data_IF_795428320100
#
_entry.id   IF_795428320100
#
_cell.length_a   1.000
_cell.length_b   1.000
_cell.length_c   1.000
_cell.angle_alpha   90.00
_cell.angle_beta   90.00
_cell.angle_gamma   90.00
#
_symmetry.space_group_name_H-M   'P 1'
#
loop_
_entity.id
_entity.type
_entity.pdbx_description
1 polymer ?
#
# COMPACT_ATOMS: atom_id res chain seq x y z
N UNK A 1 19.27 -4.89 35.96
CA UNK A 1 18.98 -4.54 34.07
C UNK A 1 18.63 -5.73 33.96
N UNK A 2 16.86 -5.72 33.64
CA UNK A 2 16.36 -6.80 32.85
C UNK A 2 16.84 -5.98 31.24
N UNK A 3 17.86 -6.47 30.37
CA UNK A 3 17.92 -6.27 29.40
C UNK A 3 16.82 -6.19 28.14
N UNK A 4 16.14 -5.00 28.15
CA UNK A 4 14.53 -4.53 27.08
C UNK A 4 15.11 -5.08 26.08
N UNK A 5 14.12 -6.62 25.53
CA UNK A 5 14.41 -7.30 24.28
C UNK A 5 13.85 -6.35 23.67
N UNK A 6 14.84 -5.81 22.55
CA UNK A 6 14.58 -5.43 21.31
C UNK A 6 13.19 -5.48 20.50
N UNK A 7 11.97 -4.97 20.38
CA UNK A 7 11.21 -5.91 19.29
C UNK A 7 11.61 -5.89 17.83
N UNK A 8 12.35 -6.49 17.55
CA UNK A 8 12.70 -5.75 15.67
C UNK A 8 12.15 -6.36 14.62
N UNK A 9 11.74 -5.59 13.99
CA UNK A 9 10.75 -5.81 12.79
C UNK A 9 11.57 -5.54 11.16
N UNK A 10 10.95 -5.43 10.06
CA UNK A 10 11.65 -5.39 8.65
C UNK A 10 10.45 -4.99 8.09
N UNK A 11 10.75 -4.51 7.17
CA UNK A 11 10.06 -4.27 5.97
C UNK A 11 10.97 -4.09 4.37
N UNK A 12 10.41 -4.74 3.12
CA UNK A 12 11.50 -4.74 2.24
C UNK A 12 9.94 -4.66 1.42
N UNK A 13 10.52 -3.22 0.34
CA UNK A 13 9.67 -2.94 -0.70
C UNK A 13 10.41 -3.34 -1.75
N UNK A 14 9.95 -4.15 -2.83
CA UNK A 14 10.11 -4.31 -4.08
C UNK A 14 9.56 -3.94 -4.85
N UNK A 15 9.54 -2.67 -5.45
CA UNK A 15 9.28 -1.20 -6.28
C UNK A 15 9.98 -1.55 -7.58
N UNK A 16 9.20 -1.00 -8.89
CA UNK A 16 9.92 -0.57 -10.50
C UNK A 16 11.11 0.23 -9.99
N UNK A 17 10.90 1.67 -9.12
CA UNK A 17 11.85 2.18 -9.09
C UNK A 17 13.40 2.42 -8.15
N UNK A 18 13.08 0.83 -7.18
CA UNK A 18 13.85 0.92 -6.07
C UNK A 18 13.46 -0.16 -5.29
N UNK A 19 14.79 -1.09 -4.76
CA UNK A 19 14.56 -1.57 -3.60
C UNK A 19 14.72 -0.54 -2.19
N UNK A 20 13.95 -0.87 -1.49
CA UNK A 20 13.93 -0.25 0.03
C UNK A 20 13.49 -1.04 0.81
N UNK A 21 14.53 -1.37 1.94
CA UNK A 21 14.63 -1.86 3.28
C UNK A 21 14.65 -1.25 4.73
N UNK A 22 13.52 -0.95 5.45
CA UNK A 22 13.48 -0.53 6.59
C UNK A 22 13.37 -1.67 7.81
N UNK A 23 14.49 -0.98 9.09
CA UNK A 23 14.17 -1.83 10.10
C UNK A 23 13.61 -0.97 11.28
N UNK A 24 12.80 -1.58 11.64
CA UNK A 24 12.00 -1.16 13.02
C UNK A 24 12.31 -1.77 14.34
N UNK A 25 12.48 -0.87 15.59
CA UNK A 25 12.06 -1.29 16.54
C UNK A 25 10.63 -0.97 17.59
N UNK A 26 10.16 -2.00 18.19
CA UNK A 26 9.20 -1.45 18.54
C UNK A 26 9.30 -1.48 20.10
N UNK A 27 8.84 0.05 20.66
CA UNK A 27 9.12 0.24 21.58
C UNK A 27 8.33 -0.71 23.57
N UNK A 28 8.22 -0.25 24.52
CA UNK A 28 7.65 -1.03 25.28
C UNK A 28 6.48 0.00 25.64
N UNK A 29 6.56 1.32 25.46
CA UNK A 29 5.11 2.19 24.76
C UNK A 29 4.46 2.29 23.71
N UNK A 30 4.50 1.39 22.77
CA UNK A 30 3.87 0.93 21.96
C UNK A 30 4.21 1.52 20.54
N UNK A 31 5.08 2.53 20.83
CA UNK A 31 5.60 2.82 19.17
C UNK A 31 6.98 2.36 18.85
N UNK A 32 6.72 2.90 17.03
CA UNK A 32 7.60 1.88 16.38
C UNK A 32 8.88 3.37 15.64
N UNK A 33 9.71 3.06 16.27
CA UNK A 33 10.96 3.41 15.87
C UNK A 33 11.83 3.32 14.36
N UNK A 34 11.90 4.02 13.43
CA UNK A 34 12.57 3.69 12.55
C UNK A 34 14.33 3.57 12.53
N UNK A 35 15.01 2.61 13.19
CA UNK A 35 16.31 2.31 13.10
C UNK A 35 17.38 2.16 12.16
N UNK A 36 16.95 1.72 10.86
CA UNK A 36 17.66 0.88 9.61
C UNK A 36 16.52 1.69 8.01
N UNK A 37 17.68 1.88 7.53
CA UNK A 37 17.45 2.24 5.99
C UNK A 37 17.98 2.12 4.98
N UNK A 38 17.95 1.24 4.15
CA UNK A 38 18.60 0.88 3.01
C UNK A 38 17.87 1.30 1.58
N UNK A 39 18.30 1.73 0.97
CA UNK A 39 17.52 1.89 -0.63
C UNK A 39 18.43 1.90 -1.65
N UNK A 40 18.29 0.99 -3.10
CA UNK A 40 18.92 0.91 -4.12
C UNK A 40 17.90 0.80 -5.07
N UNK A 41 18.48 2.00 -6.15
CA UNK A 41 17.68 1.72 -7.90
C UNK A 41 17.70 0.18 -8.36
N UNK A 42 16.66 -0.48 -8.76
CA UNK A 42 16.17 -1.29 -9.54
C UNK A 42 16.65 -1.64 -11.07
N UNK A 43 17.04 -0.45 -11.77
CA UNK A 43 17.59 -0.31 -12.41
C UNK A 43 16.63 -1.32 -13.85
N UNK A 44 15.67 -1.42 -13.55
CA UNK A 44 14.48 -2.62 -14.68
C UNK A 44 14.64 -4.17 -13.98
N UNK A 45 15.22 -4.42 -13.08
CA UNK A 45 15.55 -5.46 -12.62
C UNK A 45 14.04 -6.00 -12.16
N UNK A 46 13.46 -4.88 -11.63
CA UNK A 46 12.00 -5.51 -11.50
C UNK A 46 11.04 -4.17 -11.92
N UNK A 47 10.47 -4.85 -12.63
CA UNK A 47 9.55 -3.90 -13.49
C UNK A 47 7.84 -4.14 -13.23
N UNK A 48 6.72 -3.30 -12.62
CA UNK A 48 5.36 -3.63 -12.67
C UNK A 48 5.04 -4.49 -11.84
N UNK A 49 5.78 -5.15 -10.88
CA UNK A 49 5.42 -5.98 -9.87
C UNK A 49 6.12 -7.80 -10.76
N UNK A 50 7.07 -7.58 -11.33
CA UNK A 50 7.98 -8.97 -11.98
C UNK A 50 9.22 -8.73 -11.84
N UNK A 51 9.72 -9.52 -11.33
CA UNK A 51 11.44 -9.94 -11.36
C UNK A 51 11.60 -10.19 -12.47
N UNK A 52 12.32 -9.40 -13.37
CA UNK A 52 13.06 -9.23 -14.91
C UNK A 52 14.29 -10.23 -14.99
N UNK A 53 15.19 -9.61 -13.75
CA UNK A 53 16.51 -10.13 -13.98
C UNK A 53 16.47 -10.42 -12.35
N UNK A 54 16.67 -12.09 -12.18
CA UNK A 54 16.74 -12.26 -10.38
C UNK A 54 18.30 -12.07 -9.62
N UNK A 55 19.10 -12.03 -10.80
CA UNK A 55 20.87 -11.90 -10.35
C UNK A 55 20.83 -10.44 -10.15
N UNK A 56 20.62 -9.41 -10.43
CA UNK A 56 20.62 -8.25 -10.47
C UNK A 56 20.07 -7.57 -9.12
N UNK A 57 18.64 -8.28 -8.71
CA UNK A 57 17.16 -7.89 -7.93
C UNK A 57 17.88 -8.70 -6.91
N UNK A 58 18.89 -9.74 -6.89
CA UNK A 58 19.36 -10.58 -5.63
C UNK A 58 20.44 -9.36 -5.29
N UNK A 59 21.38 -8.98 -5.79
CA UNK A 59 22.55 -8.12 -5.70
C UNK A 59 21.95 -6.85 -5.05
N UNK A 60 20.77 -6.06 -5.80
CA UNK A 60 20.43 -5.28 -5.28
C UNK A 60 19.73 -4.86 -3.99
N UNK A 61 18.86 -6.37 -3.73
CA UNK A 61 18.61 -6.20 -2.32
C UNK A 61 19.36 -6.74 -1.24
N UNK A 62 20.71 -7.45 -1.54
CA UNK A 62 21.84 -7.09 -0.22
C UNK A 62 22.13 -6.42 -0.41
N UNK A 63 22.61 -5.11 -1.35
CA UNK A 63 22.98 -4.31 -0.84
C UNK A 63 22.07 -3.07 -0.06
N UNK A 64 20.87 -3.10 -0.56
CA UNK A 64 20.01 -2.55 0.21
C UNK A 64 19.90 -3.17 2.02
N UNK A 65 19.88 -4.35 2.15
CA UNK A 65 19.76 -5.09 3.75
C UNK A 65 20.88 -4.78 3.95
N UNK A 66 22.51 -4.82 3.84
CA UNK A 66 23.63 -4.46 4.05
C UNK A 66 23.71 -2.98 4.96
N UNK A 67 23.05 -1.69 4.26
CA UNK A 67 23.02 -0.72 4.22
C UNK A 67 21.88 -0.46 5.35
N UNK A 68 21.23 -1.12 5.40
CA UNK A 68 19.57 -0.61 6.26
C UNK A 68 20.39 -1.33 7.58
N UNK A 69 21.24 -2.58 7.77
CA UNK A 69 21.67 -3.29 9.05
C UNK A 69 22.92 -1.99 9.39
N UNK A 70 23.46 -1.68 8.46
CA UNK A 70 24.65 -0.71 9.01
C UNK A 70 24.12 0.63 9.73
N UNK A 71 23.38 0.77 9.09
CA UNK A 71 22.36 2.22 9.76
C UNK A 71 22.15 1.76 11.27
N UNK A 72 21.62 0.55 10.87
CA UNK A 72 20.36 -0.12 12.39
C UNK A 72 21.31 -0.02 13.65
N UNK A 73 22.82 -0.08 13.16
CA UNK A 73 24.05 -0.81 14.47
C UNK A 73 23.94 -2.09 14.06
N UNK A 74 23.86 -3.22 13.22
CA UNK A 74 24.06 -4.68 13.00
C UNK A 74 23.08 -5.42 14.10
N UNK A 75 21.97 -4.95 13.51
CA UNK A 75 20.66 -5.97 14.42
C UNK A 75 20.41 -7.09 14.30
N UNK A 76 20.91 -7.67 12.73
CA UNK A 76 20.54 -8.83 12.41
C UNK A 76 19.22 -9.29 12.15
N UNK A 77 18.68 -8.61 10.96
CA UNK A 77 17.27 -9.03 10.56
C UNK A 77 16.84 -10.17 9.97
N UNK A 78 17.32 -11.32 9.66
CA UNK A 78 17.45 -12.53 8.71
C UNK A 78 16.60 -12.93 9.98
N UNK A 79 16.38 -13.26 11.05
CA UNK A 79 15.11 -14.25 11.98
C UNK A 79 14.33 -13.61 12.44
N UNK A 80 13.54 -12.13 11.78
CA UNK A 80 13.02 -11.09 12.26
C UNK A 80 11.69 -11.57 11.64
N UNK A 81 10.35 -10.80 11.93
CA UNK A 81 9.21 -10.98 11.26
C UNK A 81 9.66 -10.09 9.89
N UNK A 82 9.29 -10.13 9.03
CA UNK A 82 9.78 -8.74 7.39
C UNK A 82 8.43 -9.40 6.76
N UNK A 83 7.40 -7.61 6.74
CA UNK A 83 6.42 -7.94 5.70
C UNK A 83 7.39 -7.53 4.03
N UNK A 84 6.98 -8.07 2.98
CA UNK A 84 7.19 -7.49 2.24
C UNK A 84 6.26 -7.13 1.06
N UNK A 85 6.01 -5.96 0.46
CA UNK A 85 4.85 -5.97 -0.51
C UNK A 85 5.25 -6.58 -2.16
N UNK A 86 3.33 -6.74 -2.19
CA UNK A 86 3.10 -7.33 -3.44
C UNK A 86 2.74 -6.33 -4.25
N UNK A 87 2.92 -6.53 -5.59
CA UNK A 87 2.65 -5.40 -6.41
C UNK A 87 2.26 -6.09 -8.22
N UNK A 88 1.35 -5.60 -8.96
CA UNK A 88 1.29 -6.28 -10.31
C UNK A 88 -0.01 -6.42 -10.44
N UNK A 89 0.12 -6.39 -12.31
CA UNK A 89 -1.22 -6.92 -12.80
C UNK A 89 -1.62 -8.46 -12.37
N UNK A 90 -0.97 -8.80 -11.77
CA UNK A 90 -1.35 -10.31 -11.46
C UNK A 90 -2.22 -10.11 -10.27
N UNK A 91 -2.74 -9.32 -9.11
CA UNK A 91 -3.14 -8.90 -7.95
C UNK A 91 -4.56 -8.49 -8.69
N UNK A 92 -5.69 -8.71 -8.04
CA UNK A 92 -7.23 -8.24 -8.27
C UNK A 92 -7.69 -8.41 -6.64
N UNK A 93 -8.79 -7.49 -6.05
CA UNK A 93 -9.25 -7.64 -5.00
C UNK A 93 -11.09 -8.11 -6.13
N UNK A 94 -11.35 -8.54 -5.16
CA UNK A 94 -12.73 -9.69 -4.99
C UNK A 94 -13.78 -9.62 -4.40
N UNK A 95 -15.07 -9.35 -4.08
CA UNK A 95 -15.93 -8.64 -3.07
C UNK A 95 -16.19 -9.86 -3.12
N UNK A 96 -16.84 -10.55 -1.92
CA UNK A 96 -17.69 -12.13 -1.64
C UNK A 96 -18.32 -11.76 -0.49
N UNK A 97 -19.54 -12.47 -0.62
CA UNK A 97 -20.38 -12.65 0.85
C UNK A 97 -20.94 -13.68 1.02
N UNK A 98 -20.48 -13.83 2.71
CA UNK A 98 -20.84 -15.25 3.34
C UNK A 98 -22.17 -15.30 4.07
N UNK A 99 -22.73 -16.30 4.64
CA UNK A 99 -24.02 -16.08 5.55
C UNK A 99 -24.11 -16.39 6.59
N UNK A 100 -24.20 -16.71 7.60
CA UNK A 100 -24.44 -17.72 8.94
C UNK A 100 -25.70 -16.80 9.32
N UNK A 101 -26.59 -18.31 10.04
CA UNK A 101 -27.53 -18.25 10.69
C UNK A 101 -27.24 -18.14 11.77
N UNK A 102 -28.16 -17.28 12.91
CA UNK A 102 -28.22 -17.09 13.96
C UNK A 102 -28.93 -17.89 14.97
N UNK A 103 -28.33 -18.68 15.56
CA UNK A 103 -28.56 -19.96 16.52
C UNK A 103 -28.55 -20.00 17.91
N UNK A 104 -28.38 -18.78 18.25
CA UNK A 104 -28.15 -18.40 19.84
C UNK A 104 -29.84 -18.19 20.45
N UNK A 105 -30.33 -18.66 21.99
CA UNK A 105 -31.37 -18.73 22.25
C UNK A 105 -31.85 -17.41 22.16
N UNK A 106 -31.12 -16.52 22.93
CA UNK A 106 -31.84 -14.68 22.47
C UNK A 106 -31.79 -14.07 21.30
N UNK A 107 -31.02 -15.17 20.09
CA UNK A 107 -31.11 -14.42 18.76
C UNK A 107 -29.36 -13.54 18.62
N UNK A 108 -28.82 -13.03 19.76
CA UNK A 108 -28.12 -12.35 19.75
C UNK A 108 -26.68 -12.59 18.76
N UNK A 109 -25.93 -12.33 18.00
CA UNK A 109 -24.83 -12.33 17.13
C UNK A 109 -23.52 -12.15 17.87
N UNK A 110 -22.37 -13.37 18.24
CA UNK A 110 -21.14 -13.61 18.64
C UNK A 110 -20.48 -13.67 17.58
N UNK A 111 -19.36 -13.67 18.26
CA UNK A 111 -18.09 -13.69 17.56
C UNK A 111 -18.12 -15.18 16.44
N UNK A 112 -18.63 -16.07 17.17
CA UNK A 112 -19.10 -17.25 15.97
C UNK A 112 -19.28 -16.81 15.15
N UNK A 113 -20.90 -16.22 15.16
CA UNK A 113 -21.83 -16.14 13.51
C UNK A 113 -20.90 -15.30 12.81
N UNK A 114 -20.60 -14.24 13.42
CA UNK A 114 -19.20 -13.17 12.73
C UNK A 114 -18.23 -14.51 12.04
N UNK A 115 -17.65 -15.15 12.46
CA UNK A 115 -16.54 -16.10 11.91
C UNK A 115 -17.05 -16.82 10.77
N UNK A 116 -18.29 -17.58 11.22
CA UNK A 116 -18.87 -18.43 10.46
C UNK A 116 -19.46 -17.53 9.48
N UNK A 117 -20.00 -16.38 9.29
CA UNK A 117 -20.33 -16.02 8.33
C UNK A 117 -19.34 -15.36 7.10
N UNK A 118 -18.15 -14.96 7.61
CA UNK A 118 -16.45 -14.65 7.03
C UNK A 118 -15.97 -15.50 6.32
N UNK A 119 -15.84 -17.20 7.54
CA UNK A 119 -15.32 -18.14 6.28
C UNK A 119 -16.15 -18.90 5.28
N UNK A 120 -17.48 -18.81 5.69
CA UNK A 120 -18.38 -19.15 4.65
C UNK A 120 -18.20 -17.99 3.19
N UNK A 121 -17.66 -16.80 3.15
CA UNK A 121 -17.26 -15.84 2.41
C UNK A 121 -16.38 -16.07 1.60
N UNK A 122 -15.31 -16.74 2.50
CA UNK A 122 -13.92 -17.43 1.92
C UNK A 122 -13.95 -18.35 1.12
N UNK A 123 -15.32 -19.18 1.51
CA UNK A 123 -15.42 -20.58 -0.31
C UNK A 123 -15.79 -19.82 -0.98
N UNK A 124 -14.71 -19.71 -1.94
CA UNK A 124 -14.98 -19.36 -3.42
C UNK A 124 -14.24 -20.11 -4.12
N UNK A 125 -14.49 -19.56 -5.19
CA UNK A 125 -13.15 -21.02 -6.38
C UNK A 125 -12.34 -19.71 -6.93
N UNK A 126 -11.10 -20.53 -6.17
CA UNK A 126 -9.92 -19.94 -6.04
C UNK A 126 -9.52 -19.85 -8.01
N UNK A 127 -9.17 -19.13 -8.45
CA UNK A 127 -8.71 -19.88 -9.72
C UNK A 127 -7.37 -20.21 -10.29
N UNK A 128 -7.15 -21.52 -10.53
CA UNK A 128 -5.73 -22.15 -10.56
C UNK A 128 -4.73 -20.99 -10.60
N UNK A 129 -3.29 -21.46 -10.27
CA UNK A 129 -2.38 -20.67 -10.06
C UNK A 129 -2.81 -19.25 -9.68
N UNK A 130 -3.91 -18.91 -8.54
CA UNK A 130 -3.99 -17.81 -7.69
C UNK A 130 -4.26 -17.80 -6.82
N UNK A 131 -3.52 -17.26 -5.37
CA UNK A 131 -3.22 -17.35 -4.34
C UNK A 131 -4.02 -16.25 -3.51
N UNK A 132 -4.48 -16.71 -2.17
CA UNK A 132 -4.96 -15.49 -1.19
C UNK A 132 -3.69 -14.95 -0.47
N UNK A 133 -4.28 -13.50 -0.64
CA UNK A 133 -2.59 -12.62 -0.03
C UNK A 133 -3.69 -12.19 1.45
N UNK A 134 -4.33 -11.46 1.34
CA UNK A 134 -4.90 -11.58 3.17
C UNK A 134 -6.49 -11.21 2.54
N UNK A 135 -7.84 -11.13 3.38
CA UNK A 135 -9.00 -10.30 3.34
C UNK A 135 -9.06 -9.80 4.63
N UNK A 136 -10.01 -8.51 4.15
CA UNK A 136 -10.76 -7.14 4.69
C UNK A 136 -12.49 -7.96 4.57
N UNK A 137 -12.67 -6.91 5.78
CA UNK A 137 -14.07 -7.30 6.20
C UNK A 137 -14.59 -5.90 5.71
N UNK A 138 -15.54 -5.71 4.48
CA UNK A 138 -16.00 -4.38 4.11
C UNK A 138 -17.45 -3.94 5.66
N UNK A 139 -18.65 -5.12 5.79
CA UNK A 139 -19.44 -4.48 6.94
C UNK A 139 -20.41 -6.32 6.59
N UNK A 140 -21.02 -5.77 7.47
CA UNK A 140 -22.16 -6.61 8.18
C UNK A 140 -23.87 -6.28 7.42
N UNK A 141 -24.34 -7.28 6.94
CA UNK A 141 -25.79 -7.10 7.20
C UNK A 141 -26.52 -8.40 7.37
N UNK A 142 -27.82 -7.35 8.69
CA UNK A 142 -28.41 -7.83 9.07
C UNK A 142 -29.65 -7.96 8.73
N UNK A 143 -30.42 -9.22 8.44
CA UNK A 143 -31.81 -9.55 8.46
C UNK A 143 -32.45 -9.02 6.90
N UNK A 144 -30.92 -8.77 5.81
CA UNK A 144 -31.72 -8.23 4.62
C UNK A 144 -31.69 -6.93 4.55
N UNK A 145 -31.67 -6.35 5.68
CA UNK A 145 -31.55 -4.73 5.94
C UNK A 145 -30.51 -3.90 6.38
N UNK A 146 -29.77 -4.02 7.37
CA UNK A 146 -29.08 -3.02 8.58
C UNK A 146 -27.64 -3.26 8.09
N UNK A 147 -26.85 -2.29 7.63
CA UNK A 147 -25.37 -2.29 7.68
C UNK A 147 -25.02 -1.87 8.80
N UNK A 148 -23.62 -2.69 9.12
CA UNK A 148 -23.35 -2.34 10.19
C UNK A 148 -21.55 -2.70 10.22
N UNK A 149 -20.81 -2.26 10.59
CA UNK A 149 -19.34 -2.60 10.81
C UNK A 149 -19.07 -3.47 11.74
N UNK A 150 -19.72 -3.43 13.25
CA UNK A 150 -19.93 -4.38 14.06
C UNK A 150 -20.91 -4.44 14.59
N UNK A 151 -21.19 -6.17 14.34
CA UNK A 151 -23.03 -6.77 14.33
C UNK A 151 -22.91 -7.42 15.85
N UNK A 152 -22.06 -7.32 16.68
CA UNK A 152 -21.65 -8.26 18.00
C UNK A 152 -22.38 -7.51 19.24
N UNK A 153 -23.58 -8.54 19.53
CA UNK A 153 -24.63 -8.25 20.78
C UNK A 153 -25.73 -7.69 20.08
N UNK A 154 -25.80 -7.28 18.40
CA UNK A 154 -27.00 -7.27 18.05
C UNK A 154 -28.22 -8.51 18.01
N UNK A 155 -29.68 -8.46 17.95
CA UNK A 155 -30.20 -9.55 18.20
C UNK A 155 -30.79 -9.27 15.88
N UNK A 156 -30.32 -10.80 15.59
CA UNK A 156 -30.82 -10.82 14.22
C UNK A 156 -31.06 -12.44 14.03
N UNK A 157 -31.37 -12.87 13.09
CA UNK A 157 -32.23 -14.21 12.29
C UNK A 157 -30.43 -14.51 11.55
N UNK A 158 -30.28 -14.04 10.63
CA UNK A 158 -29.37 -13.97 9.91
C UNK A 158 -28.43 -13.13 9.52
N UNK A 159 -27.15 -13.27 9.63
CA UNK A 159 -25.67 -12.24 9.34
C UNK A 159 -24.93 -12.24 8.25
N UNK A 160 -24.89 -11.52 6.79
CA UNK A 160 -24.70 -11.64 5.94
C UNK A 160 -23.31 -11.01 6.24
N UNK A 161 -22.07 -11.53 5.95
CA UNK A 161 -20.42 -10.55 6.38
C UNK A 161 -20.52 -9.99 4.40
N UNK A 162 -20.18 -9.37 3.86
CA UNK A 162 -19.29 -8.60 3.10
C UNK A 162 -17.96 -8.48 3.44
N UNK A 163 -16.86 -9.38 2.17
CA UNK A 163 -16.06 -9.12 2.10
C UNK A 163 -15.06 -8.76 0.98
N UNK A 164 -13.84 -8.40 1.37
CA UNK A 164 -12.52 -7.61 -0.08
C UNK A 164 -11.53 -8.95 0.02
N UNK A 165 -11.23 -9.76 -0.92
CA UNK A 165 -10.41 -10.98 -0.75
C UNK A 165 -9.14 -10.50 -2.01
N UNK A 166 -8.32 -9.96 -1.30
CA UNK A 166 -7.51 -9.62 -2.14
C UNK A 166 -6.49 -11.01 -2.73
N UNK A 167 -6.18 -11.20 -3.80
CA UNK A 167 -5.40 -12.56 -4.63
C UNK A 167 -4.47 -12.31 -5.60
N UNK A 168 -3.06 -13.22 -5.66
CA UNK A 168 -2.61 -12.63 -6.74
C UNK A 168 -1.96 -13.94 -7.22
N UNK A 169 -1.36 -14.37 -8.22
CA UNK A 169 -0.55 -15.59 -9.13
C UNK A 169 0.35 -16.23 -8.19
N UNK A 170 0.14 -17.04 -7.61
CA UNK A 170 1.18 -17.86 -7.00
C UNK A 170 2.76 -18.32 -6.99
N UNK A 171 2.88 -18.17 -8.37
CA UNK A 171 4.55 -18.62 -8.40
C UNK A 171 5.24 -17.05 -8.59
N UNK A 172 4.10 -15.86 -8.93
CA UNK A 172 4.71 -14.43 -8.76
C UNK A 172 5.33 -13.86 -7.59
N UNK A 173 4.07 -14.58 -6.32
CA UNK A 173 3.76 -14.20 -5.11
C UNK A 173 5.20 -15.05 -4.40
N UNK A 174 5.54 -16.18 -4.97
CA UNK A 174 6.84 -17.22 -4.97
C UNK A 174 7.95 -16.98 -5.07
N UNK A 175 7.67 -15.62 -6.33
CA UNK A 175 9.31 -15.64 -6.53
C UNK A 175 9.66 -14.63 -5.73
N UNK A 176 8.89 -13.21 -5.34
CA UNK A 176 9.09 -12.42 -4.58
C UNK A 176 9.73 -12.93 -3.05
N UNK A 177 8.63 -13.95 -2.42
CA UNK A 177 9.56 -14.58 -1.33
C UNK A 177 10.35 -14.73 -1.30
N UNK A 178 11.00 -15.71 -2.45
CA UNK A 178 11.96 -16.51 -2.62
C UNK A 178 13.09 -15.62 -2.59
N UNK A 179 13.14 -14.36 -3.37
CA UNK A 179 14.21 -13.57 -3.83
C UNK A 179 14.79 -12.91 -2.04
N UNK A 180 13.57 -12.82 -1.31
CA UNK A 180 14.10 -12.68 0.14
C UNK A 180 14.69 -13.42 1.12
N UNK A 181 13.89 -14.87 1.26
CA UNK A 181 14.44 -15.91 1.77
C UNK A 181 16.07 -16.14 1.01
N UNK A 182 15.91 -16.57 -0.12
CA UNK A 182 17.16 -16.45 -0.28
C UNK A 182 18.36 -15.72 -0.59
N UNK A 183 18.27 -14.32 0.34
CA UNK A 183 19.09 -13.27 0.89
C UNK A 183 19.02 -13.13 2.29
N UNK A 184 18.47 -14.80 3.02
CA UNK A 184 19.01 -15.34 4.00
C UNK A 184 18.32 -14.64 5.22
N UNK A 185 16.65 -14.85 4.54
CA UNK A 185 15.61 -14.22 5.72
C UNK A 185 15.05 -15.98 5.99
N UNK A 186 14.02 -16.12 6.87
CA UNK A 186 13.36 -17.09 7.73
C UNK A 186 11.93 -17.38 6.67
N UNK A 187 11.94 -18.32 6.17
CA UNK A 187 10.85 -18.63 4.97
C UNK A 187 9.74 -18.33 5.96
N UNK A 188 9.04 -18.86 7.43
CA UNK A 188 8.40 -18.47 7.92
C UNK A 188 8.02 -17.07 8.32
N UNK A 189 8.50 -16.08 8.69
CA UNK A 189 8.99 -15.12 8.93
C UNK A 189 8.51 -14.06 7.92
N UNK A 190 8.81 -14.16 6.75
CA UNK A 190 8.22 -13.49 5.19
C UNK A 190 6.99 -13.07 5.09
N UNK A 191 6.34 -12.23 5.15
CA UNK A 191 4.65 -11.86 4.92
C UNK A 191 4.54 -11.29 3.82
N UNK A 192 3.99 -11.68 2.93
CA UNK A 192 3.52 -10.91 1.47
C UNK A 192 2.57 -10.41 1.97
N UNK A 193 1.93 -8.82 1.43
CA UNK A 193 0.95 -7.86 1.98
C UNK A 193 0.78 -7.36 0.32
N UNK A 194 0.00 -6.97 -0.36
CA UNK A 194 -0.85 -6.14 -1.25
C UNK A 194 -0.14 -4.77 -1.04
N UNK A 195 0.41 -4.20 -1.83
CA UNK A 195 0.90 -2.85 -1.74
C UNK A 195 -0.11 -1.79 -1.35
N UNK A 196 -0.95 -1.60 -2.02
CA UNK A 196 -2.11 -0.62 -1.83
C UNK A 196 -2.75 -0.79 -0.22
N UNK A 197 -2.42 -2.08 0.29
CA UNK A 197 -3.09 -2.08 2.09
C UNK A 197 -1.70 -1.76 2.74
N UNK A 198 -0.18 -2.07 2.19
CA UNK A 198 0.56 -1.43 2.87
C UNK A 198 0.85 0.24 2.77
N UNK A 199 0.56 0.73 1.74
CA UNK A 199 0.36 2.35 1.73
C UNK A 199 -0.81 3.17 3.07
N UNK A 200 -1.85 2.33 2.82
CA UNK A 200 -3.04 2.28 3.40
C UNK A 200 -2.69 2.12 4.63
N UNK A 201 -2.17 1.98 5.08
CA UNK A 201 -1.88 1.71 6.96
C UNK A 201 -0.77 2.18 6.75
N UNK A 202 0.26 2.82 6.17
CA UNK A 202 1.50 3.96 5.94
C UNK A 202 0.59 5.14 6.35
N UNK A 203 -0.32 5.47 5.17
CA UNK A 203 -0.78 7.29 5.66
C UNK A 203 -2.16 7.69 6.19
N UNK A 204 -3.06 6.66 6.26
CA UNK A 204 -4.25 6.58 6.54
C UNK A 204 -4.63 7.07 7.73
N UNK A 205 -5.22 7.98 8.45
CA UNK A 205 -5.56 8.25 9.65
C UNK A 205 -7.14 7.56 9.99
N UNK A 206 -7.69 7.16 11.19
CA UNK A 206 -8.78 6.34 11.58
C UNK A 206 -9.84 7.42 10.87
N UNK A 207 -9.83 8.38 11.46
CA UNK A 207 -10.91 9.54 10.90
C UNK A 207 -11.45 9.63 9.74
N UNK A 208 -10.06 9.76 8.64
CA UNK A 208 -10.32 9.15 7.18
C UNK A 208 -11.19 7.94 6.78
N UNK A 209 -10.51 6.71 7.71
CA UNK A 209 -11.14 5.62 7.31
C UNK A 209 -12.47 5.10 7.43
N UNK A 210 -13.41 6.01 8.61
CA UNK A 210 -14.39 6.39 9.12
C UNK A 210 -15.39 7.20 8.12
N UNK A 211 -14.93 8.32 7.92
CA UNK A 211 -15.46 8.85 7.01
C UNK A 211 -15.78 8.99 5.58
N UNK A 212 -14.40 7.98 5.27
CA UNK A 212 -14.30 7.47 3.60
C UNK A 212 -13.64 8.30 2.97
N UNK A 213 -12.57 7.59 2.46
CA UNK A 213 -11.52 8.08 1.62
C UNK A 213 -11.16 7.54 0.26
N UNK A 214 -11.26 8.14 -0.56
CA UNK A 214 -9.83 7.45 -2.11
C UNK A 214 -8.51 7.59 -1.69
N UNK A 215 -8.31 6.25 -1.56
CA UNK A 215 -6.38 6.35 -1.53
C UNK A 215 -5.73 5.87 -3.13
N UNK A 216 -5.14 6.77 -3.78
CA UNK A 216 -4.69 6.39 -4.64
C UNK A 216 -2.65 6.38 -4.26
N UNK A 217 -2.43 5.20 -4.92
CA UNK A 217 -0.73 5.07 -4.24
C UNK A 217 -0.58 4.92 -6.32
N UNK A 218 0.39 6.10 -6.69
CA UNK A 218 1.10 6.83 -7.91
C UNK A 218 2.32 5.78 -7.94
N UNK A 219 2.41 4.77 -8.49
CA UNK A 219 4.10 4.57 -8.32
C UNK A 219 4.91 4.26 -9.03
N UNK A 220 6.20 3.67 -9.44
CA UNK A 220 6.62 4.25 -10.97
C UNK A 220 6.12 2.94 -11.69
N UNK A 221 5.74 1.53 -11.58
CA UNK A 221 5.18 0.69 -13.06
C UNK A 221 3.89 0.41 -12.68
N UNK A 222 3.05 0.77 -11.26
CA UNK A 222 1.63 0.52 -11.18
C UNK A 222 1.10 1.57 -10.52
N UNK A 223 0.09 1.86 -10.78
CA UNK A 223 -0.98 2.64 -9.49
C UNK A 223 -1.76 1.71 -8.57
N UNK A 224 -1.67 1.41 -7.61
CA UNK A 224 -3.12 1.10 -6.35
C UNK A 224 -3.59 2.06 -6.14
N UNK A 225 -5.29 1.56 -5.78
CA UNK A 225 -6.07 2.42 -5.55
C UNK A 225 -6.94 1.56 -4.44
N UNK A 226 -7.79 2.21 -3.60
CA UNK A 226 -8.73 1.75 -2.37
C UNK A 226 -9.50 2.48 -1.73
N UNK A 227 -10.45 2.15 -1.45
CA UNK A 227 -11.76 2.81 -0.83
C UNK A 227 -12.16 2.17 0.30
N UNK A 228 -11.87 3.03 1.40
CA UNK A 228 -11.71 2.94 2.60
C UNK A 228 -13.22 3.86 3.13
N UNK A 229 -14.23 2.79 3.88
CA UNK A 229 -15.04 3.61 4.56
C UNK A 229 -15.96 2.71 5.86
N UNK A 230 -15.76 3.87 6.55
CA UNK A 230 -16.19 3.05 8.35
C UNK A 230 -15.82 1.89 8.43
N UNK A 231 -14.27 2.10 8.92
CA UNK A 231 -13.21 0.91 8.82
C UNK A 231 -12.76 0.01 8.29
N UNK A 232 -13.78 -0.09 7.16
CA UNK A 232 -13.90 -1.47 5.96
C UNK A 232 -13.10 -1.24 4.70
N UNK A 233 -12.54 -2.08 4.27
CA UNK A 233 -12.09 -1.70 2.87
C UNK A 233 -13.73 -1.76 1.67
N UNK A 234 -14.14 -1.20 0.79
CA UNK A 234 -15.16 -1.16 -0.14
C UNK A 234 -14.75 -1.99 -0.91
N UNK A 235 -13.83 -1.42 -1.90
CA UNK A 235 -13.18 -2.28 -2.67
C UNK A 235 -11.84 -1.19 -3.04
N UNK A 236 -11.22 -2.49 -4.17
CA UNK A 236 -9.54 -2.04 -4.34
C UNK A 236 -8.96 -2.39 -5.81
N UNK A 237 -7.83 -1.88 -6.19
CA UNK A 237 -7.37 -3.06 -7.44
C UNK A 237 -6.25 -2.02 -7.68
N UNK A 238 -5.58 -2.33 -9.16
CA UNK A 238 -4.44 -1.91 -9.86
C UNK A 238 -4.01 -1.84 -10.85
N UNK A 239 -3.77 -0.92 -11.27
CA UNK A 239 -3.60 -0.43 -13.11
C UNK A 239 -2.08 -0.90 -13.02
N UNK A 240 -1.41 -1.72 -14.11
CA UNK A 240 -0.15 -1.73 -14.78
C UNK A 240 0.23 -0.37 -15.04
N UNK A 241 0.27 0.63 -14.80
CA UNK A 241 0.29 2.15 -15.38
C UNK A 241 0.83 2.77 -13.99
N UNK A 242 1.88 3.61 -14.48
CA UNK A 242 2.87 4.11 -13.40
C UNK A 242 3.78 5.50 -14.02
N UNK A 243 4.00 6.11 -13.07
CA UNK A 243 5.09 7.32 -13.85
C UNK A 243 5.91 7.39 -14.55
N UNK A 244 6.28 6.27 -14.57
CA UNK A 244 7.49 5.94 -15.86
C UNK A 244 6.69 5.42 -17.30
N UNK A 245 5.17 5.45 -17.28
CA UNK A 245 4.66 5.63 -18.65
C UNK A 245 4.79 6.97 -19.05
N UNK A 246 4.20 8.10 -18.13
CA UNK A 246 4.32 9.45 -18.67
C UNK A 246 5.54 10.03 -18.37
N UNK A 247 6.74 9.38 -18.20
CA UNK A 247 8.13 9.65 -18.80
C UNK A 247 8.40 9.52 -19.94
N UNK A 248 8.07 7.87 -20.36
CA UNK A 248 7.79 7.34 -22.24
C UNK A 248 7.51 8.24 -22.92
N UNK A 249 6.03 8.56 -22.48
CA UNK A 249 5.30 9.59 -23.25
C UNK A 249 5.71 10.87 -23.23
N UNK A 250 6.39 11.73 -22.58
CA UNK A 250 7.77 12.45 -22.95
C UNK A 250 8.74 12.14 -23.59
N UNK A 251 9.08 11.34 -23.65
CA UNK A 251 10.04 10.78 -23.76
C UNK A 251 9.93 10.73 -25.81
N UNK A 252 9.17 10.29 -25.91
CA UNK A 252 8.02 10.01 -27.25
C UNK A 252 7.67 11.40 -27.72
N UNK A 253 6.46 12.20 -26.68
CA UNK A 253 5.94 13.15 -27.69
C UNK A 253 7.14 14.47 -27.83
N UNK A 254 8.22 14.14 -27.24
CA UNK A 254 9.28 15.52 -27.32
C UNK A 254 10.58 14.98 -27.91
N UNK A 255 11.04 13.71 -27.97
CA UNK A 255 12.31 13.05 -28.61
C UNK A 255 12.98 13.48 -27.65
N UNK A 256 12.79 12.97 -27.14
CA UNK A 256 14.13 13.18 -25.76
C UNK A 256 14.32 11.62 -25.07
N UNK A 257 15.91 11.72 -24.59
CA UNK A 257 15.83 9.90 -23.82
C UNK A 257 15.51 9.66 -23.01
N UNK A 258 14.61 8.78 -22.78
CA UNK A 258 13.94 8.26 -21.39
C UNK A 258 15.12 8.37 -19.55
N UNK A 259 16.21 8.41 -20.46
CA UNK A 259 16.93 8.55 -19.31
C UNK A 259 17.40 10.00 -18.57
N UNK A 260 17.06 10.89 -19.93
CA UNK A 260 16.81 12.60 -19.63
C UNK A 260 15.80 12.64 -18.77
N UNK A 261 14.25 12.28 -19.24
CA UNK A 261 13.21 12.65 -18.61
C UNK A 261 13.15 11.78 -17.30
N UNK A 262 13.78 10.70 -17.10
CA UNK A 262 13.56 9.84 -15.71
C UNK A 262 14.88 11.42 -14.88
N UNK A 263 15.94 11.61 -14.95
CA UNK A 263 16.88 12.62 -14.40
C UNK A 263 16.10 13.63 -14.24
N UNK A 264 14.96 14.13 -14.93
CA UNK A 264 14.50 15.56 -15.11
C UNK A 264 13.81 15.06 -13.66
N UNK A 265 12.29 14.00 -13.58
CA UNK A 265 11.86 13.54 -12.52
C UNK A 265 12.82 13.51 -11.18
N UNK A 266 14.21 12.87 -11.27
CA UNK A 266 14.40 12.45 -9.89
C UNK A 266 15.00 13.47 -9.59
N UNK A 267 15.28 14.43 -9.85
CA UNK A 267 16.19 15.58 -9.89
C UNK A 267 15.22 17.01 -9.35
N UNK A 268 13.86 16.57 -9.30
CA UNK A 268 12.65 17.29 -9.14
C UNK A 268 12.59 18.93 -9.85
N UNK A 269 13.62 18.30 -11.28
CA UNK A 269 13.40 19.39 -11.93
C UNK A 269 12.64 19.63 -13.25
N UNK A 270 11.73 18.50 -13.22
CA UNK A 270 10.39 18.33 -14.05
C UNK A 270 9.25 18.81 -13.42
N UNK A 271 9.00 19.22 -12.07
CA UNK A 271 8.13 19.83 -10.59
C UNK A 271 8.58 21.49 -11.27
N UNK A 272 10.02 21.58 -10.98
CA UNK A 272 10.40 23.04 -11.13
C UNK A 272 10.23 23.33 -12.25
N UNK A 273 9.75 22.92 -13.70
CA UNK A 273 9.79 23.38 -15.15
C UNK A 273 8.38 23.98 -15.35
N UNK A 274 7.85 22.99 -14.81
CA UNK A 274 5.68 23.11 -14.58
C UNK A 274 5.71 24.40 -13.75
N UNK A 275 6.14 24.55 -12.55
CA UNK A 275 5.80 25.27 -11.64
C UNK A 275 6.54 26.76 -12.20
N UNK A 276 7.80 26.95 -12.25
CA UNK A 276 8.56 27.91 -13.15
C UNK A 276 8.06 29.04 -13.90
N UNK A 277 8.61 30.01 -13.67
CA UNK A 277 8.49 30.81 -14.94
C UNK A 277 9.10 30.20 -16.42
N UNK A 278 9.74 29.48 -16.42
CA UNK A 278 10.47 29.06 -17.81
C UNK A 278 9.92 28.67 -18.79
N UNK A 279 9.80 29.56 -19.89
CA UNK A 279 8.73 29.09 -21.20
C UNK A 279 9.36 27.51 -21.75
N UNK A 280 10.49 27.83 -21.77
CA UNK A 280 11.42 26.38 -22.81
C UNK A 280 12.26 25.67 -22.21
N UNK A 281 12.07 24.48 -21.90
CA UNK A 281 13.57 23.98 -21.90
C UNK A 281 14.80 23.64 -22.66
N UNK A 282 15.76 23.87 -22.32
CA UNK A 282 17.31 23.74 -23.62
C UNK A 282 17.53 22.67 -23.66
N UNK A 283 17.68 21.77 -24.28
CA UNK A 283 18.45 20.75 -24.38
C UNK A 283 19.58 20.59 -25.41
N UNK A 284 20.83 20.53 -25.22
CA UNK A 284 21.46 20.37 -26.39
C UNK A 284 21.50 18.99 -27.16
N UNK A 285 21.73 18.90 -28.73
CA UNK A 285 21.66 18.30 -29.65
C UNK A 285 23.02 17.37 -29.36
N UNK A 286 23.27 16.52 -30.45
CA UNK A 286 24.51 16.08 -30.86
C UNK A 286 25.43 16.63 -31.72
N UNK A 287 24.51 17.69 -32.53
CA UNK A 287 25.27 18.73 -33.50
C UNK A 287 25.83 19.72 -32.50
N UNK A 288 25.53 19.90 -31.19
CA UNK A 288 25.90 21.40 -30.98
C UNK A 288 25.24 22.42 -30.84
N UNK A 289 23.76 22.26 -31.58
CA UNK A 289 22.65 23.46 -31.39
C UNK A 289 21.85 22.66 -30.32
N UNK A 290 21.44 24.06 -29.77
CA UNK A 290 20.38 23.94 -28.56
C UNK A 290 18.86 23.74 -28.96
N UNK A 291 18.00 22.99 -28.77
CA UNK A 291 16.85 22.90 -28.97
C UNK A 291 15.74 23.69 -28.34
N UNK A 292 15.50 24.13 -28.00
CA UNK A 292 13.92 24.96 -27.21
C UNK A 292 12.77 23.93 -26.98
N UNK A 293 12.11 23.48 -26.18
CA UNK A 293 10.96 22.65 -25.84
C UNK A 293 10.50 23.65 -25.02
N UNK A 294 8.99 23.70 -25.57
CA UNK A 294 8.25 24.36 -25.06
C UNK A 294 7.82 23.60 -23.50
N UNK A 295 7.30 24.31 -22.02
CA UNK A 295 7.11 23.57 -21.44
C UNK A 295 5.58 23.16 -21.21
N UNK A 296 4.85 23.95 -21.86
CA UNK A 296 3.48 23.19 -22.36
C UNK A 296 2.93 22.55 -22.99
N UNK A 297 4.40 22.28 -23.71
CA UNK A 297 4.39 20.83 -24.22
C UNK A 297 4.59 19.39 -23.17
N UNK A 298 5.22 19.50 -21.93
CA UNK A 298 5.45 18.75 -21.23
C UNK A 298 4.27 18.60 -20.16
N UNK A 299 3.60 19.64 -19.89
CA UNK A 299 2.19 19.75 -19.23
C UNK A 299 1.16 19.42 -20.31
N UNK A 300 1.19 19.34 -21.23
CA UNK A 300 -0.13 18.76 -22.42
C UNK A 300 0.41 17.05 -22.70
N UNK A 301 1.42 17.00 -22.45
CA UNK A 301 1.11 15.28 -22.40
C UNK A 301 1.19 14.85 -21.44
N UNK A 302 1.60 15.03 -19.94
CA UNK A 302 1.42 14.90 -18.63
C UNK A 302 0.04 14.62 -18.72
N UNK A 303 -0.59 15.71 -18.44
CA UNK A 303 -2.48 16.09 -18.41
C UNK A 303 -2.81 15.16 -19.31
N UNK A 304 -2.71 14.77 -20.45
CA UNK A 304 -3.30 13.96 -21.11
C UNK A 304 -3.22 12.24 -20.71
N UNK A 305 -2.03 11.78 -20.00
CA UNK A 305 -1.37 10.37 -19.66
C UNK A 305 -2.43 10.58 -18.00
N UNK A 306 -1.84 11.92 -17.02
CA UNK A 306 -2.84 11.76 -15.75
C UNK A 306 -4.19 11.56 -16.20
N UNK A 307 -5.10 12.12 -16.98
CA UNK A 307 -6.44 11.98 -17.03
C UNK A 307 -7.16 10.88 -17.51
N UNK A 308 -6.04 10.13 -18.52
CA UNK A 308 -6.22 8.65 -18.98
C UNK A 308 -6.24 7.67 -17.55
N UNK A 309 -4.83 8.08 -16.79
CA UNK A 309 -5.20 6.97 -15.53
C UNK A 309 -5.98 7.47 -14.41
N UNK A 310 -6.21 8.43 -13.97
CA UNK A 310 -7.37 8.50 -13.19
C UNK A 310 -8.96 8.42 -13.58
N UNK A 311 -9.04 8.87 -14.83
CA UNK A 311 -10.56 8.08 -15.54
C UNK A 311 -10.35 6.53 -15.61
N UNK A 312 -9.79 5.61 -16.07
CA UNK A 312 -9.87 4.25 -15.73
C UNK A 312 -9.89 3.98 -14.22
N UNK A 313 -9.59 4.85 -13.64
CA UNK A 313 -9.88 4.32 -12.13
C UNK A 313 -10.88 4.74 -11.69
N UNK A 314 -11.37 5.77 -11.95
CA UNK A 314 -12.95 6.56 -11.72
C UNK A 314 -14.03 5.52 -12.43
N UNK A 315 -13.64 5.26 -13.49
CA UNK A 315 -14.82 3.91 -14.11
C UNK A 315 -14.67 3.21 -13.20
N UNK A 316 -13.58 2.26 -12.65
CA UNK A 316 -13.63 1.11 -12.09
C UNK A 316 -14.13 1.55 -10.36
N UNK A 317 -14.11 2.24 -10.12
CA UNK A 317 -15.01 2.60 -9.05
C UNK A 317 -16.28 3.19 -9.02
N UNK A 318 -16.94 4.14 -10.22
CA UNK A 318 -18.14 3.87 -10.12
C UNK A 318 -19.03 3.12 -9.81
N UNK A 319 -18.94 1.77 -9.71
CA UNK A 319 -19.76 0.87 -9.43
C UNK A 319 -20.68 0.83 -8.36
N UNK A 320 -19.39 1.66 -7.29
CA UNK A 320 -19.81 1.28 -5.91
C UNK A 320 -20.61 2.42 -5.02
N UNK A 321 -21.05 3.29 -6.19
CA UNK A 321 -22.16 4.30 -5.86
C UNK A 321 -21.42 4.97 -4.75
N UNK A 322 -19.93 5.11 -4.09
CA UNK A 322 -19.82 5.51 -2.89
C UNK A 322 -19.36 6.46 -2.98
N UNK A 323 -18.81 7.50 -4.09
CA UNK A 323 -18.31 8.71 -4.22
C UNK A 323 -18.39 9.78 -3.61
N UNK A 324 -19.63 9.69 -3.88
CA UNK A 324 -20.41 11.01 -3.43
C UNK A 324 -20.48 11.16 -1.40
N UNK A 325 -19.83 9.99 -1.20
CA UNK A 325 -19.85 9.59 0.31
C UNK A 325 -18.55 9.46 0.69
N UNK A 326 -17.32 10.03 0.19
CA UNK A 326 -16.43 10.21 0.55
C UNK A 326 -15.68 11.68 1.69
N UNK A 327 -16.45 11.51 2.43
CA UNK A 327 -16.53 12.89 3.23
C UNK A 327 -14.69 12.76 4.18
N UNK A 328 -13.90 12.22 3.74
CA UNK A 328 -12.44 12.60 3.57
C UNK A 328 -11.68 12.93 2.34
N UNK A 329 -12.53 12.79 1.09
CA UNK A 329 -12.16 13.06 -0.15
C UNK A 329 -11.49 11.96 -0.35
N UNK A 330 -9.87 12.59 -1.17
CA UNK A 330 -9.12 11.95 -1.71
C UNK A 330 -7.62 11.90 -1.24
N UNK A 331 -6.64 10.76 -1.05
CA UNK A 331 -5.27 11.10 -0.65
C UNK A 331 -4.38 10.08 -1.73
N UNK A 332 -3.75 11.02 -2.66
CA UNK A 332 -3.10 10.39 -3.54
C UNK A 332 -1.23 10.30 -2.42
N UNK A 333 -0.15 9.43 -3.00
CA UNK A 333 0.72 9.02 -2.49
C UNK A 333 1.95 8.25 -3.50
N UNK A 334 2.46 7.98 -3.23
CA UNK A 334 3.84 7.58 -4.21
C UNK A 334 4.90 8.38 -4.80
N UNK A 335 5.83 7.82 -5.38
CA UNK A 335 6.27 9.04 -6.10
C UNK A 335 5.65 10.06 -7.23
N UNK A 336 5.04 9.01 -7.81
CA UNK A 336 4.44 10.50 -8.84
C UNK A 336 3.32 11.12 -8.10
N UNK A 337 3.13 10.83 -6.75
CA UNK A 337 2.51 12.34 -6.28
C UNK A 337 3.02 13.98 -5.64
N UNK A 338 4.73 13.40 -5.95
CA UNK A 338 5.56 14.63 -6.14
C UNK A 338 5.27 15.70 -7.09
N UNK A 339 4.71 15.47 -8.17
CA UNK A 339 4.05 15.94 -9.46
C UNK A 339 2.71 17.19 -9.03
N UNK A 340 2.89 18.27 -8.98
CA UNK A 340 2.04 19.04 -8.63
C UNK A 340 0.58 18.54 -9.30
N UNK A 341 0.67 18.51 -10.62
CA UNK A 341 -0.05 18.51 -11.53
C UNK A 341 -1.20 17.04 -11.32
N UNK A 342 -0.36 16.34 -10.52
CA UNK A 342 -1.14 14.82 -11.13
C UNK A 342 -1.68 14.72 -9.20
N UNK A 343 -1.62 16.37 -8.91
CA UNK A 343 -3.07 16.67 -7.53
C UNK A 343 -3.90 16.95 -7.73
N UNK A 344 -3.92 18.33 -9.03
CA UNK A 344 -4.75 19.10 -9.21
C UNK A 344 -5.74 18.27 -10.44
N UNK A 345 -5.26 17.65 -11.26
CA UNK A 345 -5.87 16.62 -12.48
C UNK A 345 -6.98 15.35 -10.98
N UNK A 346 -6.23 15.16 -9.98
CA UNK A 346 -6.47 14.15 -9.48
C UNK A 346 -8.23 14.51 -8.61
N UNK A 347 -7.92 15.45 -7.99
CA UNK A 347 -9.16 16.77 -7.60
C UNK A 347 -9.90 16.99 -8.86
N UNK A 348 -9.53 17.38 -10.07
CA UNK A 348 -10.73 17.44 -11.31
C UNK A 348 -11.46 16.32 -11.72
N UNK A 349 -10.80 15.43 -11.28
CA UNK A 349 -10.94 13.65 -11.96
C UNK A 349 -12.29 13.19 -10.79
N UNK A 350 -12.05 13.29 -9.79
CA UNK A 350 -12.86 12.77 -8.67
C UNK A 350 -13.89 13.68 -8.23
N UNK A 351 -14.10 15.10 -8.21
CA UNK A 351 -14.55 15.99 -7.89
C UNK A 351 -14.25 16.39 -6.44
N UNK A 352 -13.68 15.84 -5.74
CA UNK A 352 -13.44 15.68 -4.32
C UNK A 352 -12.21 16.61 -3.83
N UNK A 353 -12.02 16.92 -2.73
CA UNK A 353 -10.38 17.47 -2.29
C UNK A 353 -9.70 16.38 -1.61
N UNK A 354 -8.39 16.50 -2.01
CA UNK A 354 -7.36 15.14 -1.93
C UNK A 354 -6.48 16.31 -1.14
N UNK A 355 -5.42 15.74 -0.54
CA UNK A 355 -4.13 15.53 0.12
C UNK A 355 -3.14 14.75 -0.47
N UNK A 356 -2.02 15.04 0.07
CA UNK A 356 -0.68 14.51 -0.47
C UNK A 356 -0.84 13.61 0.90
N UNK A 357 -0.79 12.33 0.77
CA UNK A 357 -0.24 11.03 1.75
C UNK A 357 1.46 10.52 1.97
N UNK A 358 1.98 10.97 2.63
CA UNK A 358 3.04 10.73 3.42
C UNK A 358 2.99 9.91 4.78
N UNK A 359 3.65 9.01 5.25
CA UNK A 359 4.00 9.04 6.21
C UNK A 359 3.94 9.59 7.68
N UNK A 360 3.47 9.46 8.51
CA UNK A 360 3.17 10.86 9.81
C UNK A 360 3.67 10.22 11.02
N UNK A 361 4.35 10.76 11.73
CA UNK A 361 4.70 10.53 13.35
C UNK A 361 6.04 9.03 13.12
N UNK A 362 6.73 9.33 11.76
CA UNK A 362 8.29 8.67 12.02
C UNK A 362 9.02 9.22 13.16
N UNK A 363 9.07 7.93 13.78
CA UNK A 363 10.02 8.04 14.87
C UNK A 363 11.72 7.99 14.64
N UNK A 364 12.73 8.65 14.90
CA UNK A 364 14.06 7.72 14.99
C UNK A 364 14.85 7.93 13.43
N UNK A 365 14.01 7.65 12.39
CA UNK A 365 14.40 7.66 10.87
C UNK A 365 14.85 9.32 10.49
N UNK A 366 15.70 9.44 9.62
CA UNK A 366 16.09 11.26 8.89
C UNK A 366 14.69 11.59 8.08
N UNK A 367 14.48 12.67 7.95
CA UNK A 367 13.50 13.36 7.56
C UNK A 367 13.25 12.63 5.95
N UNK A 368 14.04 12.08 5.19
CA UNK A 368 13.54 11.31 3.86
C UNK A 368 12.42 10.26 3.72
N UNK A 369 12.27 9.53 5.40
CA UNK A 369 11.20 8.54 5.37
C UNK A 369 9.74 9.19 5.57
N UNK A 370 9.80 10.20 5.78
CA UNK A 370 8.52 11.63 5.97
C UNK A 370 7.44 11.94 4.16
N UNK A 371 8.77 11.42 3.01
CA UNK A 371 7.70 11.48 1.45
C UNK A 371 7.40 10.72 1.07
N UNK A 372 5.90 10.98 0.21
CA UNK A 372 5.23 9.87 0.10
C UNK A 372 5.79 9.26 -0.84
N UNK A 373 7.02 8.82 -1.20
CA UNK A 373 7.99 7.55 -1.61
C UNK A 373 8.22 6.81 -0.89
N UNK A 374 7.84 6.87 0.42
CA UNK A 374 8.10 5.37 1.48
C UNK A 374 6.90 5.27 2.26
N UNK A 375 5.35 5.42 1.55
CA UNK A 375 4.24 5.50 1.88
C UNK A 375 3.96 3.49 2.11
N UNK A 376 4.00 3.16 1.15
CA UNK A 376 4.16 1.56 1.14
C UNK A 376 5.10 0.91 2.10
N UNK A 377 6.59 0.93 1.57
CA UNK A 377 7.44 0.55 2.63
C UNK A 377 7.52 0.70 4.10
N UNK A 378 6.88 2.08 4.68
CA UNK A 378 6.68 2.41 6.15
C UNK A 378 5.29 1.75 6.12
N UNK A 379 4.35 1.57 5.41
CA UNK A 379 3.01 0.79 6.17
C UNK A 379 3.04 -0.66 6.14
N UNK A 380 4.52 -1.06 5.68
CA UNK A 380 4.70 -2.49 5.56
C UNK A 380 5.20 -2.70 7.04
N UNK A 381 6.20 -2.04 7.17
CA UNK A 381 6.76 -1.81 8.40
C UNK A 381 5.85 -1.54 9.64
N UNK A 382 4.85 -1.38 10.13
CA UNK A 382 3.90 -0.88 10.59
C UNK A 382 3.31 -2.16 10.43
N UNK A 383 2.81 -2.79 9.74
CA UNK A 383 1.95 -4.10 9.77
C UNK A 383 3.14 -5.29 10.62
N UNK A 384 4.34 -5.04 9.76
CA UNK A 384 5.54 -5.88 10.83
C UNK A 384 5.43 -5.58 12.40
N UNK A 385 4.97 -4.37 12.75
CA UNK A 385 4.74 -4.21 14.29
C UNK A 385 4.10 -4.72 14.90
N UNK A 386 2.33 -4.14 14.35
CA UNK A 386 0.80 -4.69 14.66
C UNK A 386 1.11 -6.37 14.71
N UNK A 387 2.00 -6.84 13.87
CA UNK A 387 1.98 -8.66 13.95
C UNK A 387 3.12 -9.08 15.09
N UNK A 388 3.71 -8.79 15.02
CA UNK A 388 5.29 -9.15 16.17
C UNK A 388 4.45 -8.73 17.44
N UNK A 389 3.70 -7.85 17.81
CA UNK A 389 3.12 -7.70 19.10
C UNK A 389 2.28 -8.80 19.21
N UNK A 390 1.59 -9.34 18.35
CA UNK A 390 0.62 -10.64 18.58
C UNK A 390 0.88 -11.86 18.77
N UNK A 391 2.55 -12.19 18.59
CA UNK A 391 3.38 -13.31 18.74
C UNK A 391 4.20 -13.37 19.70
N UNK A 392 4.18 -12.36 20.58
CA UNK A 392 4.71 -12.49 21.99
C UNK A 392 3.69 -12.55 23.00
N UNK A 393 2.08 -12.52 22.52
CA UNK A 393 1.93 -12.85 23.80
C UNK A 393 0.99 -13.92 23.27
N UNK A 394 1.68 -15.21 22.56
CA UNK A 394 1.61 -16.50 22.78
C UNK A 394 0.38 -17.21 22.57
N UNK A 395 -0.09 -16.59 21.20
CA UNK A 395 -0.77 -17.13 20.05
C UNK A 395 -0.33 -18.67 19.22
N UNK A 396 -0.78 -19.76 19.30
CA UNK A 396 -0.56 -20.75 18.73
C UNK A 396 -0.91 -20.65 17.48
N UNK A 397 -0.67 -19.74 16.50
CA UNK A 397 -1.67 -19.45 14.96
C UNK A 397 -0.53 -19.21 14.18
N UNK A 398 -0.44 -19.55 13.06
CA UNK A 398 0.49 -19.14 12.03
C UNK A 398 0.54 -17.60 11.73
N UNK A 399 1.17 -17.01 10.79
CA UNK A 399 1.12 -15.50 10.21
C UNK A 399 0.32 -15.42 9.76
N UNK A 400 -0.10 -16.43 8.65
CA UNK A 400 -1.49 -16.02 7.85
C UNK A 400 -2.91 -16.25 8.23
N UNK A 401 -2.77 -16.92 9.73
CA UNK A 401 -4.23 -16.83 10.64
C UNK A 401 -4.68 -15.27 10.99
N UNK A 402 -3.15 -14.75 11.51
CA UNK A 402 -3.00 -13.51 11.99
C UNK A 402 -3.64 -12.47 11.76
N UNK A 403 -3.27 -12.50 10.01
CA UNK A 403 -3.74 -10.75 9.22
C UNK A 403 -4.86 -11.15 9.06
N UNK A 404 -6.00 -12.15 8.79
CA UNK A 404 -7.53 -12.09 8.90
C UNK A 404 -8.36 -11.48 10.20
N UNK A 405 -7.59 -11.69 11.42
CA UNK A 405 -7.75 -11.28 12.68
C UNK A 405 -7.57 -9.86 12.88
N UNK A 406 -6.15 -9.16 12.59
CA UNK A 406 -5.80 -8.27 12.27
C UNK A 406 -6.97 -7.13 11.67
N UNK A 407 -7.11 -7.33 10.67
CA UNK A 407 -8.22 -6.66 9.73
C UNK A 407 -9.89 -6.55 10.90
N UNK A 408 -9.98 -7.69 11.51
CA UNK A 408 -11.17 -7.68 11.99
C UNK A 408 -11.19 -6.53 13.75
N UNK A 409 -9.77 -6.60 14.16
CA UNK A 409 -9.04 -6.18 15.46
C UNK A 409 -8.61 -4.57 15.20
N UNK A 410 -8.23 -4.43 14.35
CA UNK A 410 -8.21 -2.94 13.86
C UNK A 410 -9.59 -2.03 14.18
N UNK A 411 -10.44 -2.70 13.95
CA UNK A 411 -12.00 -2.10 13.98
C UNK A 411 -12.05 -2.30 15.43
N UNK A 412 -11.55 -3.20 16.58
CA UNK A 412 -12.21 -3.67 17.78
C UNK A 412 -11.23 -2.63 18.86
N UNK A 413 -9.42 -2.01 18.33
CA UNK A 413 -8.93 -1.52 19.62
C UNK A 413 -9.25 -0.01 19.23
N UNK A 414 -10.01 0.47 18.39
CA UNK A 414 -10.73 1.77 18.21
C UNK A 414 -11.42 1.93 19.19
N UNK A 415 -12.01 0.84 20.04
CA UNK A 415 -13.01 1.00 20.83
C UNK A 415 -12.38 1.75 22.59
N UNK A 416 -11.52 0.71 22.99
CA UNK A 416 -10.74 1.22 24.09
C UNK A 416 -10.06 2.91 24.30
N UNK A 417 -9.38 2.96 23.17
CA UNK A 417 -8.62 4.47 23.23
C UNK A 417 -9.96 5.70 23.39
N UNK A 418 -11.11 5.49 23.16
CA UNK A 418 -12.05 6.29 23.29
C UNK A 418 -12.89 6.51 25.07
N UNK A 419 -12.56 5.72 25.65
CA UNK A 419 -12.98 5.61 26.91
C UNK A 419 -12.44 5.96 27.95
N UNK A 420 -11.09 6.51 27.60
CA UNK A 420 -9.72 7.01 28.54
C UNK A 420 -9.78 8.51 28.27
N UNK A 421 -10.34 9.54 27.52
CA UNK A 421 -10.33 10.41 27.35
C UNK A 421 -11.89 11.26 27.78
N UNK A 422 -12.38 11.22 28.46
CA UNK A 422 -13.45 12.12 29.20
C UNK A 422 -13.22 12.17 31.04
N UNK A 423 -12.10 13.25 31.09
CA UNK A 423 -12.05 14.18 31.95
C UNK A 423 -11.74 15.63 31.56
#
# INVERSE_FOLDING_TARGET
MLKSSRNIVSAIELGTSKICVLIGNSTPEGQLEVIGHGEVPTNGSIVKGEIINVEDAYEQLNIAIEDADRSAGKVLVHNRLTVINVTGCNIDCIHSVGTAIVRTPDQKITANEMREASDSAKIHNMPSGMTELHTAISYYILDDARRLCNPEGQIASKLDAHIQITRGNSNRIENFKRLVVDNGFDENAVLPIFSGTCSDMGILSKDEKERGVLLIDFGAGTTEYMIEYKEGMITGGILPIGFNHLLNDLSIGLELPFEYCQKLANTGKLESLITGNTEYLEYPNNRGSVRKIPVSSFETIMELRLRELFGLINDAIKKEDILQNLGAGGVLTGGGSLLSLSHNIFQETFQCTARIGQPHNVIGASGEISSPRYSTVYGALRIADDQSRYYDLGSSRTPFQAIDDIFSKLVKLGKNIGESINI
#
